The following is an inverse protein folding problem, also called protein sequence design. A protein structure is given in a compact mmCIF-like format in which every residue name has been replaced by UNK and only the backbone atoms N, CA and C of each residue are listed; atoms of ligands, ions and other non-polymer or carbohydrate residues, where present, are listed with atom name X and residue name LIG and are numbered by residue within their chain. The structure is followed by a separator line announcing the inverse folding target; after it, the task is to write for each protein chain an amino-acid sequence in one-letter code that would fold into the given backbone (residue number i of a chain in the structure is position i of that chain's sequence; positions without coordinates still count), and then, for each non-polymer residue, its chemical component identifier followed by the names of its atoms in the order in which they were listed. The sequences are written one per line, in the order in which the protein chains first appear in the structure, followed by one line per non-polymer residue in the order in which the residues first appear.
data_IF_125071380343
#
_entry.id   IF_125071380343
#
_cell.length_a   1.000
_cell.length_b   1.000
_cell.length_c   1.000
_cell.angle_alpha   90.00
_cell.angle_beta   90.00
_cell.angle_gamma   90.00
#
_symmetry.space_group_name_H-M   'P 1'
#
loop_
_entity.id
_entity.type
_entity.pdbx_description
1 polymer ?
#
# COMPACT_ATOMS: atom_id res chain seq x y z
N UNK A 1 14.79 14.77 63.42
CA UNK A 1 13.38 15.10 62.29
C UNK A 1 14.10 15.64 60.76
N UNK A 2 15.50 16.07 60.95
CA UNK A 2 15.74 16.90 59.18
C UNK A 2 16.44 16.00 58.40
N UNK A 3 16.40 14.18 58.73
CA UNK A 3 16.53 13.26 57.83
C UNK A 3 15.32 13.01 56.98
N UNK A 4 14.51 13.27 57.64
CA UNK A 4 12.77 12.82 56.94
C UNK A 4 12.53 13.51 55.95
N UNK A 5 12.62 15.14 56.62
CA UNK A 5 12.78 16.21 55.42
C UNK A 5 13.62 16.07 54.19
N UNK A 6 14.68 16.06 54.03
CA UNK A 6 15.84 15.82 53.06
C UNK A 6 15.55 14.15 52.01
N UNK A 7 14.87 13.50 52.57
CA UNK A 7 14.98 12.23 51.52
C UNK A 7 12.88 12.75 51.03
N UNK A 8 12.22 13.29 51.61
CA UNK A 8 10.98 13.88 50.60
C UNK A 8 11.23 14.86 49.46
N UNK A 9 12.20 15.80 49.58
CA UNK A 9 12.76 16.71 48.95
C UNK A 9 13.53 16.16 47.74
N UNK A 10 14.58 15.31 48.38
CA UNK A 10 15.11 14.18 46.95
C UNK A 10 13.96 13.54 46.14
N UNK A 11 13.01 13.00 46.64
CA UNK A 11 12.03 12.15 46.08
C UNK A 11 11.36 13.16 45.23
N UNK A 12 10.63 13.80 45.66
CA UNK A 12 10.07 15.14 44.68
C UNK A 12 11.14 16.06 43.77
N UNK A 13 11.94 15.86 43.88
CA UNK A 13 13.40 16.59 42.81
C UNK A 13 13.46 15.33 41.77
N UNK A 14 13.50 14.25 42.10
CA UNK A 14 13.53 13.18 41.30
C UNK A 14 12.68 13.03 40.25
N UNK A 15 11.74 12.86 40.77
CA UNK A 15 10.23 13.10 40.11
C UNK A 15 10.18 13.81 39.29
N UNK A 16 10.43 14.71 39.75
CA UNK A 16 10.29 16.18 38.73
C UNK A 16 11.52 16.63 37.67
N UNK A 17 12.81 16.08 37.86
CA UNK A 17 13.84 15.76 36.66
C UNK A 17 13.44 14.71 35.89
N UNK A 18 12.49 13.29 36.36
CA UNK A 18 12.08 12.38 35.73
C UNK A 18 11.09 12.72 34.68
N UNK A 19 10.25 13.78 34.92
CA UNK A 19 8.91 14.21 34.36
C UNK A 19 9.02 15.06 32.99
N UNK A 20 10.42 16.15 33.47
CA UNK A 20 11.14 16.97 32.79
C UNK A 20 12.25 16.18 31.74
N UNK A 21 12.71 14.85 31.47
CA UNK A 21 13.55 14.50 30.93
C UNK A 21 12.73 13.23 29.90
N UNK A 22 11.32 12.56 30.76
CA UNK A 22 10.21 12.14 29.80
C UNK A 22 9.90 13.23 28.72
N UNK A 23 9.47 14.35 29.06
CA UNK A 23 8.41 15.62 28.11
C UNK A 23 9.76 15.58 27.25
N UNK A 24 10.99 16.11 27.58
CA UNK A 24 12.20 15.78 26.05
C UNK A 24 12.32 15.17 25.36
N UNK A 25 12.38 13.80 25.95
CA UNK A 25 12.46 12.84 25.14
C UNK A 25 10.90 12.44 24.38
N UNK A 26 10.37 12.76 24.57
CA UNK A 26 8.81 12.45 23.95
C UNK A 26 8.50 13.61 23.02
N UNK A 27 9.41 14.71 22.95
CA UNK A 27 9.28 15.96 22.41
C UNK A 27 10.43 15.28 21.14
N UNK A 28 11.48 14.96 21.36
CA UNK A 28 12.71 14.41 20.45
C UNK A 28 12.41 13.67 19.74
N UNK A 29 11.42 12.38 20.12
CA UNK A 29 10.87 11.25 19.29
C UNK A 29 9.61 11.90 18.60
N UNK A 30 8.82 12.84 18.84
CA UNK A 30 8.41 13.14 17.78
C UNK A 30 8.81 13.90 16.50
N UNK A 31 9.51 14.67 16.87
CA UNK A 31 10.94 15.74 15.65
C UNK A 31 11.17 14.47 14.91
N UNK A 32 12.30 13.38 15.70
CA UNK A 32 12.72 12.24 15.08
C UNK A 32 11.29 11.34 13.60
N UNK A 33 10.50 11.48 14.28
CA UNK A 33 9.38 10.62 13.56
C UNK A 33 8.43 11.46 12.68
N UNK A 34 8.29 12.99 12.77
CA UNK A 34 8.48 13.90 11.77
C UNK A 34 9.40 14.06 10.31
N UNK A 35 10.75 13.52 11.26
CA UNK A 35 11.96 14.12 9.93
C UNK A 35 11.55 13.12 9.29
N UNK A 36 11.91 11.59 9.77
CA UNK A 36 11.57 10.09 8.95
C UNK A 36 10.65 9.96 8.28
N UNK A 37 9.50 10.87 8.73
CA UNK A 37 8.22 10.37 7.91
C UNK A 37 8.51 11.73 6.45
N UNK A 38 9.06 12.43 6.75
CA UNK A 38 9.21 13.64 5.68
C UNK A 38 10.17 13.08 4.49
N UNK A 39 11.06 12.47 5.19
CA UNK A 39 12.44 11.76 4.10
C UNK A 39 11.50 10.29 3.35
N UNK A 40 10.60 10.01 4.08
CA UNK A 40 10.29 8.48 3.21
C UNK A 40 9.37 9.23 2.05
N UNK A 41 8.02 10.14 2.57
CA UNK A 41 7.34 10.71 1.90
C UNK A 41 8.28 10.94 0.58
N UNK A 42 9.42 11.88 0.33
CA UNK A 42 10.22 12.37 -0.59
C UNK A 42 10.57 11.31 -1.90
N UNK A 43 11.35 10.25 -0.74
CA UNK A 43 11.80 9.07 -1.63
C UNK A 43 10.75 8.28 -2.28
N UNK A 44 9.53 8.29 -1.14
CA UNK A 44 8.40 7.15 -1.87
C UNK A 44 7.90 8.39 -3.29
N UNK A 45 7.91 9.42 -3.23
CA UNK A 45 7.63 10.62 -4.58
C UNK A 45 8.42 10.34 -5.53
N UNK A 46 10.04 10.30 -5.10
CA UNK A 46 11.02 10.12 -6.36
C UNK A 46 10.69 8.34 -6.94
N UNK A 47 10.75 7.42 -6.28
CA UNK A 47 10.54 5.64 -6.47
C UNK A 47 9.04 6.51 -7.66
N UNK A 48 7.74 6.52 -7.17
CA UNK A 48 6.64 6.49 -7.74
C UNK A 48 6.81 7.67 -9.10
N UNK A 49 7.68 8.72 -9.46
CA UNK A 49 8.16 9.73 -10.67
C UNK A 49 8.96 8.57 -11.96
N UNK A 50 10.03 8.21 -11.33
CA UNK A 50 11.45 6.80 -11.82
C UNK A 50 10.13 5.75 -12.39
N UNK A 51 9.29 5.00 -11.31
CA UNK A 51 7.99 4.38 -11.99
C UNK A 51 7.24 4.20 -12.87
N UNK A 52 6.76 5.85 -13.51
CA UNK A 52 5.62 6.33 -14.08
C UNK A 52 6.55 6.95 -15.51
N UNK A 53 7.44 7.39 -15.23
CA UNK A 53 8.36 7.34 -16.60
C UNK A 53 8.60 6.20 -17.24
N UNK A 54 9.28 5.47 -16.36
CA UNK A 54 9.16 3.70 -16.95
C UNK A 54 7.89 3.16 -17.47
N UNK A 55 7.31 3.39 -16.66
CA UNK A 55 5.56 2.96 -17.33
C UNK A 55 4.62 3.93 -18.54
N UNK A 56 5.25 4.99 -18.56
CA UNK A 56 4.77 5.38 -19.76
C UNK A 56 5.66 5.39 -20.96
N UNK A 57 7.02 4.75 -20.94
CA UNK A 57 8.39 4.72 -22.03
C UNK A 57 7.53 2.85 -22.24
N UNK A 58 6.91 2.61 -21.65
CA UNK A 58 6.76 1.02 -22.18
C UNK A 58 5.22 1.22 -22.88
N UNK A 59 5.42 0.33 -23.98
CA UNK A 59 4.61 0.29 -25.10
C UNK A 59 3.81 -0.66 -24.66
N UNK A 60 3.35 -0.66 -23.54
CA UNK A 60 2.15 -1.88 -23.07
C UNK A 60 0.68 -1.23 -23.00
N UNK A 61 0.35 -1.31 -23.86
CA UNK A 61 -1.09 -1.10 -23.78
C UNK A 61 -1.99 -2.37 -23.34
N UNK A 62 -2.71 -2.24 -23.15
CA UNK A 62 -4.08 -3.08 -22.52
C UNK A 62 -5.19 -2.51 -23.34
N UNK A 63 -5.50 -3.25 -24.19
CA UNK A 63 -6.59 -2.90 -24.95
C UNK A 63 -7.56 -2.59 -24.56
N UNK A 64 -8.82 -1.57 -24.61
CA UNK A 64 -9.80 -1.23 -23.88
C UNK A 64 -11.06 -2.42 -24.67
N UNK A 65 -11.11 -3.25 -23.69
CA UNK A 65 -12.23 -4.46 -24.25
C UNK A 65 -11.65 -5.57 -25.57
N UNK A 66 -12.14 -6.42 -25.04
CA UNK A 66 -11.71 -7.82 -26.25
C UNK A 66 -11.95 -7.09 -27.48
N UNK A 67 -11.15 -6.89 -28.09
CA UNK A 67 -11.87 -6.84 -29.94
C UNK A 67 -11.64 -8.45 -30.53
N UNK A 68 -13.32 -8.63 -30.33
CA UNK A 68 -13.70 -10.05 -30.21
C UNK A 68 -13.84 -10.20 -32.57
N UNK A 69 -13.14 -11.34 -32.38
CA UNK A 69 -13.38 -11.67 -33.78
C UNK A 69 -14.73 -11.78 -34.59
N UNK A 70 -14.70 -12.01 -35.81
CA UNK A 70 -15.80 -11.19 -36.21
C UNK A 70 -16.79 -12.58 -36.40
N UNK A 71 -16.05 -13.83 -36.19
CA UNK A 71 -17.19 -14.90 -35.96
C UNK A 71 -17.50 -15.10 -34.47
N UNK A 72 -17.12 -14.11 -33.35
CA UNK A 72 -18.41 -14.57 -32.13
C UNK A 72 -19.19 -14.26 -32.22
N UNK A 73 -19.73 -13.79 -33.05
CA UNK A 73 -21.81 -13.69 -33.51
C UNK A 73 -22.07 -15.33 -33.83
N UNK A 74 -21.66 -15.92 -34.49
CA UNK A 74 -22.10 -17.53 -34.69
C UNK A 74 -22.06 -18.22 -33.46
N UNK A 75 -21.09 -17.99 -32.41
CA UNK A 75 -20.65 -18.72 -31.45
C UNK A 75 -21.87 -18.53 -30.01
N UNK A 76 -21.92 -19.78 -29.26
CA UNK A 76 -22.59 -19.56 -28.26
C UNK A 76 -22.24 -18.44 -27.09
N UNK A 77 -22.91 -17.44 -27.00
CA UNK A 77 -22.74 -16.81 -26.08
C UNK A 77 -23.08 -17.11 -24.36
N UNK A 78 -22.43 -16.98 -23.28
CA UNK A 78 -22.71 -16.68 -21.36
C UNK A 78 -23.10 -15.09 -21.66
N UNK A 79 -23.94 -15.09 -20.66
CA UNK A 79 -24.75 -14.32 -19.71
C UNK A 79 -23.82 -14.31 -18.73
N UNK A 80 -22.78 -13.26 -18.12
CA UNK A 80 -22.07 -13.42 -16.75
C UNK A 80 -23.01 -12.43 -15.94
N UNK A 81 -23.44 -12.06 -14.94
CA UNK A 81 -24.38 -11.38 -14.03
C UNK A 81 -23.39 -10.80 -12.80
N UNK A 82 -22.90 -9.85 -12.91
CA UNK A 82 -22.12 -9.22 -11.89
C UNK A 82 -22.79 -9.07 -10.73
N UNK A 83 -22.22 -9.17 -9.32
CA UNK A 83 -23.21 -9.16 -8.23
C UNK A 83 -23.98 -7.87 -8.32
N UNK A 84 -23.83 -6.58 -9.07
CA UNK A 84 -24.36 -5.35 -9.11
C UNK A 84 -25.32 -5.80 -10.19
N UNK A 85 -25.86 -6.35 -10.36
CA UNK A 85 -27.60 -6.49 -11.57
C UNK A 85 -26.80 -6.72 -13.09
N UNK A 86 -25.84 -5.97 -12.89
CA UNK A 86 -25.00 -6.05 -14.21
C UNK A 86 -24.81 -7.20 -15.14
N UNK A 87 -25.27 -7.24 -16.47
CA UNK A 87 -25.02 -8.68 -17.39
C UNK A 87 -24.69 -8.29 -18.21
N UNK A 88 -23.47 -9.11 -18.07
CA UNK A 88 -22.30 -8.99 -19.55
C UNK A 88 -22.72 -10.34 -19.80
N UNK A 89 -22.75 -9.92 -21.08
CA UNK A 89 -22.53 -10.91 -22.68
C UNK A 89 -21.36 -11.19 -22.97
N UNK A 90 -20.39 -12.12 -22.90
CA UNK A 90 -19.42 -12.54 -22.75
C UNK A 90 -19.82 -13.44 -24.28
N UNK A 91 -18.92 -13.11 -24.99
CA UNK A 91 -18.97 -14.23 -26.36
C UNK A 91 -17.48 -15.26 -25.65
N UNK A 92 -18.07 -16.70 -25.93
CA UNK A 92 -17.28 -17.30 -25.53
C UNK A 92 -15.97 -18.10 -26.06
N UNK A 93 -15.11 -17.11 -25.37
CA UNK A 93 -13.24 -17.57 -25.88
C UNK A 93 -12.81 -16.74 -24.71
N UNK A 94 -12.78 -17.92 -23.68
CA UNK A 94 -11.11 -18.45 -23.80
C UNK A 94 -11.96 -20.06 -23.20
N UNK A 95 -11.89 -20.61 -23.21
CA UNK A 95 -11.45 -22.31 -22.94
C UNK A 95 -9.92 -22.04 -22.84
N UNK A 96 -9.32 -21.99 -21.48
CA UNK A 96 -7.76 -22.27 -21.11
C UNK A 96 -7.47 -23.74 -21.52
N UNK A 97 -7.56 -23.29 -22.78
CA UNK A 97 -6.63 -25.26 -23.09
C UNK A 97 -5.89 -25.50 -21.67
N UNK A 98 -6.23 -26.71 -21.26
CA UNK A 98 -4.65 -27.28 -20.91
C UNK A 98 -4.31 -27.83 -21.47
N UNK A 99 -2.95 -27.59 -20.77
CA UNK A 99 -1.73 -27.68 -21.52
C UNK A 99 -1.27 -29.34 -21.06
N UNK A 100 -1.66 -30.62 -22.19
CA UNK A 100 -1.25 -31.35 -22.39
C UNK A 100 0.01 -31.39 -22.54
N UNK A 101 1.12 -31.57 -22.39
CA UNK A 101 2.51 -31.78 -22.50
C UNK A 101 2.44 -33.51 -22.62
N UNK A 102 2.58 -33.19 -24.00
CA UNK A 102 3.16 -34.88 -24.57
C UNK A 102 4.69 -35.29 -24.54
N UNK A 103 4.99 -36.04 -23.74
CA UNK A 103 6.32 -36.65 -23.58
C UNK A 103 6.61 -37.67 -24.62
N UNK A 104 7.78 -37.36 -25.78
CA UNK A 104 8.00 -38.50 -26.43
C UNK A 104 9.32 -39.38 -25.42
#
# INVERSE_FOLDING_TARGET
MAKRNELGEWKKRVKMEYVRLQQDKKSKKADDVKLAWNRNRNKMSNVLSEKQITWNDSKVTWPSGPKLPVHVSCMKSAEVIGSEGNSLSVGTVLNMYSIIVKSN
#
